data_IF_017077675034
#
_entry.id   IF_017077675034
#
_cell.length_a   1.000
_cell.length_b   1.000
_cell.length_c   1.000
_cell.angle_alpha   90.00
_cell.angle_beta   90.00
_cell.angle_gamma   90.00
#
_symmetry.space_group_name_H-M   'P 1'
#
loop_
_entity.id
_entity.type
_entity.pdbx_description
1 polymer ?
#
# COMPACT_ATOMS: atom_id res chain seq x y z
N UNK A 1 10.31 -3.36 -23.84
CA UNK A 1 9.72 -2.43 -22.72
C UNK A 1 9.49 -0.72 -22.64
N UNK A 2 10.49 -0.27 -23.42
CA UNK A 2 10.19 1.44 -23.53
C UNK A 2 8.79 1.70 -24.60
N UNK A 3 8.97 0.62 -25.50
CA UNK A 3 8.29 1.02 -26.29
C UNK A 3 6.28 0.63 -26.27
N UNK A 4 6.84 -0.80 -25.65
CA UNK A 4 5.48 -1.57 -25.17
C UNK A 4 4.64 -0.44 -24.39
N UNK A 5 5.41 0.13 -23.24
CA UNK A 5 4.86 1.33 -22.59
C UNK A 5 4.36 2.78 -23.14
N UNK A 6 5.22 2.87 -24.01
CA UNK A 6 4.32 4.16 -25.09
C UNK A 6 3.23 3.64 -25.68
N UNK A 7 3.23 2.43 -26.46
CA UNK A 7 1.88 1.53 -26.93
C UNK A 7 0.90 1.82 -26.05
N UNK A 8 1.32 1.45 -24.40
CA UNK A 8 -0.11 0.75 -23.90
C UNK A 8 -0.73 2.86 -23.21
N UNK A 9 0.55 3.41 -23.23
CA UNK A 9 0.07 4.70 -22.75
C UNK A 9 -0.68 5.09 -23.75
N UNK A 10 -0.66 5.45 -25.19
CA UNK A 10 -1.27 6.21 -26.33
C UNK A 10 -2.87 4.95 -26.63
N UNK A 11 -2.88 4.09 -26.02
CA UNK A 11 -4.04 3.24 -26.13
C UNK A 11 -4.96 3.56 -24.79
N UNK A 12 -4.48 3.44 -23.88
CA UNK A 12 -5.11 4.09 -22.66
C UNK A 12 -5.67 5.27 -22.89
N UNK A 13 -4.54 6.64 -23.61
CA UNK A 13 -5.13 7.76 -23.69
C UNK A 13 -5.49 8.05 -24.84
N UNK A 14 -6.11 6.87 -26.06
CA UNK A 14 -6.44 7.46 -26.70
C UNK A 14 -7.69 8.18 -27.25
N UNK A 15 -8.28 7.93 -26.13
CA UNK A 15 -9.82 8.39 -25.92
C UNK A 15 -10.39 9.42 -25.30
N UNK A 16 -8.46 10.00 -24.49
CA UNK A 16 -8.94 11.40 -23.59
C UNK A 16 -9.50 12.29 -24.06
N UNK A 17 -10.47 13.36 -24.06
CA UNK A 17 -11.35 14.35 -25.17
C UNK A 17 -12.71 13.86 -25.41
N UNK A 18 -13.15 12.21 -25.91
CA UNK A 18 -14.20 11.97 -26.23
C UNK A 18 -14.76 11.09 -25.03
N UNK A 19 -14.60 11.37 -24.09
CA UNK A 19 -15.00 10.35 -22.52
C UNK A 19 -16.54 10.35 -22.25
N UNK A 20 -17.23 11.80 -23.30
CA UNK A 20 -18.46 11.44 -23.15
C UNK A 20 -19.10 11.99 -24.54
N UNK A 21 -18.70 11.42 -25.35
CA UNK A 21 -19.46 10.98 -26.87
C UNK A 21 -19.98 9.90 -26.61
N UNK A 22 -20.20 9.30 -26.15
CA UNK A 22 -21.16 7.97 -26.25
C UNK A 22 -22.40 8.22 -25.52
N UNK A 23 -22.37 9.21 -24.48
CA UNK A 23 -23.26 9.57 -23.25
C UNK A 23 -24.80 9.77 -24.38
N UNK A 24 -25.69 9.40 -24.01
CA UNK A 24 -27.32 9.73 -24.63
C UNK A 24 -27.47 11.70 -24.49
N UNK A 25 -27.51 12.02 -26.01
CA UNK A 25 -28.49 13.17 -25.58
C UNK A 25 -29.48 13.57 -24.70
N UNK A 26 -29.51 14.63 -23.67
CA UNK A 26 -30.36 14.82 -22.82
C UNK A 26 -29.65 14.43 -21.42
N UNK A 27 -28.64 13.48 -21.13
CA UNK A 27 -28.07 13.43 -20.19
C UNK A 27 -26.35 13.93 -19.46
N UNK A 28 -25.72 14.30 -18.45
CA UNK A 28 -24.77 15.03 -18.22
C UNK A 28 -24.13 14.19 -17.37
N UNK A 29 -22.77 14.62 -17.40
CA UNK A 29 -22.13 13.48 -16.53
C UNK A 29 -21.01 14.45 -15.43
N UNK A 30 -21.48 14.14 -14.08
CA UNK A 30 -21.05 15.34 -13.35
C UNK A 30 -20.40 14.78 -12.19
N UNK A 31 -19.49 15.58 -11.72
CA UNK A 31 -19.13 14.65 -10.12
C UNK A 31 -19.38 15.68 -8.87
N UNK A 32 -19.49 14.63 -7.90
CA UNK A 32 -20.38 15.30 -6.44
C UNK A 32 -19.19 15.11 -5.93
N UNK A 33 -19.03 16.61 -5.38
CA UNK A 33 -17.75 16.58 -3.75
C UNK A 33 -19.06 17.08 -2.55
N UNK A 34 -18.51 16.64 -1.60
CA UNK A 34 -18.90 16.98 -0.35
C UNK A 34 -18.17 17.94 0.69
N UNK A 35 -19.03 19.10 1.13
CA UNK A 35 -18.38 19.99 2.13
C UNK A 35 -17.43 18.90 3.39
N UNK A 36 -18.19 17.96 3.78
CA UNK A 36 -17.76 16.90 5.16
C UNK A 36 -17.05 16.23 4.58
N UNK A 37 -17.19 15.18 3.42
CA UNK A 37 -16.34 13.93 3.18
C UNK A 37 -15.36 14.16 2.26
N UNK A 38 -14.14 13.43 2.21
CA UNK A 38 -13.11 13.78 1.15
C UNK A 38 -13.17 12.93 0.16
N UNK A 39 -14.40 12.01 0.20
CA UNK A 39 -14.95 10.78 -1.15
C UNK A 39 -15.80 11.84 -2.28
N UNK A 40 -15.01 11.89 -3.39
CA UNK A 40 -15.59 12.36 -4.07
C UNK A 40 -15.94 11.19 -5.08
N UNK A 41 -17.33 11.63 -5.86
CA UNK A 41 -18.43 10.63 -6.31
C UNK A 41 -18.11 11.36 -7.99
N UNK A 42 -17.20 10.59 -8.66
CA UNK A 42 -16.74 10.72 -10.41
C UNK A 42 -18.07 10.40 -11.12
N UNK A 43 -18.05 10.79 -12.63
CA UNK A 43 -19.25 10.24 -13.63
C UNK A 43 -20.44 9.98 -12.89
N UNK A 44 -21.05 11.00 -12.21
CA UNK A 44 -22.52 10.44 -12.14
C UNK A 44 -23.32 11.20 -13.37
N UNK A 45 -24.46 10.10 -13.76
CA UNK A 45 -25.31 10.34 -14.71
C UNK A 45 -26.61 11.13 -14.35
N UNK A 46 -26.66 12.59 -14.82
CA UNK A 46 -28.26 13.25 -14.30
C UNK A 46 -28.87 13.44 -15.89
N UNK A 47 -29.94 13.54 -15.70
CA UNK A 47 -30.72 13.81 -17.20
C UNK A 47 -31.15 15.35 -16.52
N UNK A 48 -30.76 16.17 -17.55
CA UNK A 48 -30.66 17.84 -17.84
C UNK A 48 -32.46 18.29 -17.49
N UNK A 49 -33.72 16.86 -17.45
CA UNK A 49 -34.78 17.46 -17.47
C UNK A 49 -35.30 17.42 -16.21
N UNK A 50 -34.29 16.35 -15.11
CA UNK A 50 -34.81 16.26 -13.92
C UNK A 50 -34.86 17.83 -13.47
N UNK A 51 -35.95 17.74 -12.47
CA UNK A 51 -36.08 19.02 -11.09
C UNK A 51 -34.67 18.71 -10.53
N UNK A 52 -34.50 20.38 -9.57
CA UNK A 52 -33.28 20.93 -8.64
C UNK A 52 -33.65 19.28 -7.64
N UNK A 53 -34.95 19.31 -7.26
CA UNK A 53 -35.57 18.53 -6.27
C UNK A 53 -35.37 17.24 -6.26
N UNK A 54 -35.41 16.23 -7.67
CA UNK A 54 -34.68 15.24 -7.51
C UNK A 54 -33.36 14.99 -8.04
N UNK A 55 -32.87 16.05 -8.09
CA UNK A 55 -31.19 15.89 -7.90
C UNK A 55 -30.73 15.51 -6.82
N UNK A 56 -31.84 16.70 -6.15
CA UNK A 56 -31.35 16.58 -4.75
C UNK A 56 -31.57 15.35 -3.74
N UNK A 57 -32.77 14.77 -4.25
CA UNK A 57 -32.81 13.45 -3.91
C UNK A 57 -31.98 12.05 -4.28
N UNK A 58 -31.64 12.61 -5.38
CA UNK A 58 -30.51 11.34 -6.02
C UNK A 58 -29.27 11.52 -5.23
N UNK A 59 -28.41 13.13 -5.05
CA UNK A 59 -27.49 13.24 -4.40
C UNK A 59 -27.44 12.83 -2.81
N UNK A 60 -28.44 12.72 -2.31
CA UNK A 60 -28.79 12.52 -0.75
C UNK A 60 -28.61 10.95 -1.09
N UNK A 61 -28.76 10.15 -1.79
CA UNK A 61 -28.58 8.43 -1.90
C UNK A 61 -27.09 8.32 -1.78
N UNK A 62 -26.35 9.19 -1.97
CA UNK A 62 -24.64 9.17 -2.08
C UNK A 62 -24.02 9.81 -0.92
N UNK A 63 -24.66 10.48 -0.84
CA UNK A 63 -23.35 11.86 0.65
C UNK A 63 -24.32 11.88 2.08
N UNK A 64 -25.63 10.66 1.71
CA UNK A 64 -26.54 11.02 3.02
C UNK A 64 -26.62 12.57 3.85
N UNK A 65 -26.78 13.43 3.12
CA UNK A 65 -27.45 14.87 3.43
C UNK A 65 -28.45 14.94 2.94
N UNK A 66 -29.74 15.11 3.61
CA UNK A 66 -31.14 15.48 3.49
C UNK A 66 -31.19 16.52 2.43
N UNK A 67 -32.12 16.50 1.51
CA UNK A 67 -32.45 17.44 0.55
C UNK A 67 -32.55 18.83 1.04
N UNK A 68 -33.13 19.15 2.50
CA UNK A 68 -33.55 20.31 3.05
C UNK A 68 -32.06 21.22 3.19
N UNK A 69 -31.60 20.42 3.88
CA UNK A 69 -30.03 21.00 4.47
C UNK A 69 -28.82 20.78 3.57
N UNK A 70 -29.48 20.64 2.42
CA UNK A 70 -28.55 19.94 0.95
C UNK A 70 -28.16 21.65 0.23
N UNK A 71 -27.26 22.49 -0.09
CA UNK A 71 -27.07 23.54 -0.92
C UNK A 71 -26.09 23.43 -1.88
N UNK A 72 -26.16 23.10 -2.95
CA UNK A 72 -26.12 22.66 -4.51
C UNK A 72 -25.37 24.04 -4.57
N UNK A 73 -23.74 23.55 -5.21
CA UNK A 73 -22.91 24.92 -5.74
C UNK A 73 -22.07 24.23 -6.56
N UNK A 74 -22.49 24.69 -7.60
CA UNK A 74 -21.78 24.59 -9.25
C UNK A 74 -20.07 24.63 -9.19
N UNK A 75 -19.60 23.93 -9.70
CA UNK A 75 -17.75 24.31 -10.14
C UNK A 75 -17.64 23.41 -10.88
N UNK A 76 -16.90 24.24 -12.09
CA UNK A 76 -16.03 23.66 -12.56
C UNK A 76 -14.53 24.21 -12.45
N UNK A 77 -13.80 22.88 -12.02
CA UNK A 77 -12.51 23.02 -11.77
C UNK A 77 -12.54 23.85 -10.35
N UNK A 78 -11.71 24.75 -10.14
CA UNK A 78 -11.51 25.64 -8.82
C UNK A 78 -12.32 26.62 -9.26
N UNK A 79 -13.20 27.10 -10.13
CA UNK A 79 -13.90 28.49 -10.00
C UNK A 79 -15.27 27.70 -9.65
N UNK A 80 -16.12 28.85 -8.92
CA UNK A 80 -17.26 28.59 -8.46
C UNK A 80 -18.09 29.38 -9.54
N UNK A 81 -19.11 28.82 -9.69
CA UNK A 81 -20.19 29.13 -11.48
C UNK A 81 -21.42 29.74 -10.26
N UNK A 82 -21.85 29.51 -9.76
CA UNK A 82 -23.13 29.73 -9.04
C UNK A 82 -23.43 28.82 -7.94
N UNK A 83 -24.44 29.14 -7.36
CA UNK A 83 -25.79 28.06 -6.59
C UNK A 83 -26.60 27.90 -7.09
N UNK A 84 -27.03 26.59 -6.45
CA UNK A 84 -28.41 26.39 -7.16
C UNK A 84 -29.47 25.88 -6.51
N UNK A 85 -30.30 26.94 -6.14
CA UNK A 85 -31.15 27.40 -5.23
C UNK A 85 -32.76 27.29 -5.31
N UNK A 86 -32.92 27.12 -6.98
CA UNK A 86 -34.51 26.67 -7.00
C UNK A 86 -34.46 25.46 -7.21
N UNK A 87 -35.37 24.52 -6.39
CA UNK A 87 -35.86 23.43 -6.52
C UNK A 87 -36.58 23.01 -7.94
N UNK A 88 -37.34 24.56 -8.46
CA UNK A 88 -38.56 23.99 -9.02
C UNK A 88 -37.71 23.99 -10.70
N UNK A 89 -36.92 24.54 -10.72
CA UNK A 89 -35.89 24.37 -12.24
C UNK A 89 -35.33 23.35 -12.55
N UNK A 90 -35.36 23.32 -13.70
CA UNK A 90 -34.53 21.98 -14.46
C UNK A 90 -32.86 22.21 -14.12
N UNK A 91 -32.39 20.87 -14.35
CA UNK A 91 -30.61 20.76 -14.23
C UNK A 91 -30.15 21.50 -15.59
N UNK A 92 -30.90 21.49 -16.47
CA UNK A 92 -30.83 21.88 -17.75
C UNK A 92 -31.00 23.54 -18.32
N UNK A 93 -31.50 24.33 -17.19
CA UNK A 93 -31.82 25.71 -16.89
C UNK A 93 -30.28 26.09 -16.49
N UNK A 94 -29.35 25.63 -15.74
CA UNK A 94 -28.17 26.08 -15.06
C UNK A 94 -27.24 25.50 -16.05
N UNK A 95 -26.07 26.40 -16.30
CA UNK A 95 -25.17 26.03 -17.24
C UNK A 95 -23.94 25.14 -16.94
N UNK A 96 -24.37 23.85 -17.07
CA UNK A 96 -23.80 22.52 -16.61
C UNK A 96 -23.41 21.87 -18.11
N UNK A 97 -22.01 21.11 -17.82
CA UNK A 97 -21.65 19.94 -18.61
C UNK A 97 -20.76 19.37 -18.25
N UNK A 98 -20.47 18.56 -18.93
CA UNK A 98 -20.00 17.65 -18.60
C UNK A 98 -18.35 17.48 -17.66
N UNK A 99 -17.96 16.70 -16.99
CA UNK A 99 -16.83 16.81 -15.96
C UNK A 99 -16.88 18.58 -15.18
N UNK A 100 -17.95 18.87 -15.06
CA UNK A 100 -18.46 19.51 -14.15
C UNK A 100 -18.21 19.19 -12.41
N UNK A 101 -18.53 20.24 -11.51
CA UNK A 101 -18.71 19.38 -9.95
C UNK A 101 -19.69 19.96 -9.28
N UNK A 102 -20.80 19.46 -9.20
CA UNK A 102 -21.64 19.83 -7.76
C UNK A 102 -21.14 19.46 -6.71
N UNK A 103 -20.70 20.08 -5.82
CA UNK A 103 -20.21 20.66 -4.42
C UNK A 103 -21.26 21.08 -3.81
N UNK A 104 -21.70 19.86 -3.07
CA UNK A 104 -22.53 20.07 -1.57
C UNK A 104 -21.98 20.02 -0.46
N UNK A 105 -23.10 21.72 -0.25
CA UNK A 105 -22.28 22.08 1.02
C UNK A 105 -23.40 21.71 1.75
N UNK A 106 -22.99 20.82 3.29
CA UNK A 106 -24.16 20.71 4.80
C UNK A 106 -24.18 21.35 5.32
N UNK A 107 -25.64 22.11 5.39
CA UNK A 107 -25.81 23.04 6.32
C UNK A 107 -26.44 21.96 7.23
N UNK A 108 -26.35 21.16 7.78
CA UNK A 108 -27.41 19.70 9.07
C UNK A 108 -26.11 20.33 10.22
N UNK A 109 -27.21 21.18 10.94
CA UNK A 109 -26.51 21.02 12.69
C UNK A 109 -26.13 19.69 13.22
N UNK A 110 -26.73 18.75 13.25
CA UNK A 110 -26.44 16.94 13.46
C UNK A 110 -26.06 16.41 12.00
N UNK A 111 -25.00 16.89 11.12
CA UNK A 111 -24.75 16.05 10.42
C UNK A 111 -23.67 15.12 10.89
N UNK A 112 -23.77 13.79 10.84
CA UNK A 112 -22.88 13.10 11.38
C UNK A 112 -21.53 12.88 10.47
N UNK A 113 -21.57 13.46 9.14
CA UNK A 113 -19.98 13.33 8.46
C UNK A 113 -19.66 14.52 9.02
N UNK A 114 -19.53 15.84 9.93
CA UNK A 114 -19.26 16.90 10.30
C UNK A 114 -18.12 16.58 11.05
N UNK A 115 -17.12 17.35 11.26
CA UNK A 115 -16.09 17.15 11.36
C UNK A 115 -15.10 15.42 12.00
N UNK A 116 -15.40 14.95 10.80
CA UNK A 116 -14.69 14.18 10.44
C UNK A 116 -15.51 12.63 11.33
N UNK A 117 -16.52 12.73 11.25
CA UNK A 117 -17.08 11.60 12.45
C UNK A 117 -17.40 10.20 11.49
N UNK A 118 -17.58 10.00 10.49
CA UNK A 118 -17.52 9.31 9.55
C UNK A 118 -16.20 8.93 9.07
N UNK A 119 -15.30 9.44 8.72
CA UNK A 119 -13.88 9.44 7.90
C UNK A 119 -12.70 9.52 8.75
N UNK A 120 -12.85 10.14 10.01
CA UNK A 120 -11.50 10.24 11.41
C UNK A 120 -11.62 8.62 12.37
N UNK A 121 -11.23 7.57 11.76
CA UNK A 121 -10.41 6.65 12.46
C UNK A 121 -10.19 7.07 13.78
N UNK A 122 -9.58 8.16 14.03
CA UNK A 122 -9.00 8.18 15.64
C UNK A 122 -10.19 8.94 16.27
N UNK A 123 -11.34 9.46 15.91
CA UNK A 123 -12.19 9.90 16.42
C UNK A 123 -13.57 8.81 17.12
N UNK A 124 -12.90 7.48 16.36
CA UNK A 124 -13.66 6.09 16.81
C UNK A 124 -13.13 5.63 18.42
N UNK A 125 -13.83 5.53 18.90
CA UNK A 125 -13.31 4.60 20.58
C UNK A 125 -13.61 3.32 19.91
N UNK A 126 -12.42 2.92 19.82
CA UNK A 126 -12.38 1.23 19.68
C UNK A 126 -12.52 0.91 20.60
N UNK A 127 -13.81 -0.19 20.72
CA UNK A 127 -13.81 -1.23 21.87
C UNK A 127 -13.08 -2.29 22.53
N UNK A 128 -12.30 -1.90 23.27
CA UNK A 128 -11.45 -2.64 24.05
C UNK A 128 -12.09 -3.24 25.59
N UNK A 129 -11.90 -4.50 25.38
CA UNK A 129 -12.49 -5.80 26.18
C UNK A 129 -11.23 -5.42 27.12
N UNK A 130 -12.19 -5.42 28.67
CA UNK A 130 -11.30 -5.75 30.23
C UNK A 130 -10.50 -6.97 29.74
N UNK A 131 -9.36 -7.56 30.50
CA UNK A 131 -8.68 -8.28 30.46
C UNK A 131 -9.83 -9.56 31.42
N UNK A 132 -10.73 -8.54 32.57
CA UNK A 132 -11.38 -9.48 33.35
C UNK A 132 -12.31 -10.61 32.45
N UNK A 133 -12.88 -9.66 31.73
CA UNK A 133 -14.03 -10.12 31.11
C UNK A 133 -13.75 -10.80 29.26
N UNK A 134 -12.37 -10.54 29.20
CA UNK A 134 -11.62 -11.74 28.26
C UNK A 134 -11.66 -12.68 28.88
N UNK A 135 -11.00 -13.37 29.88
CA UNK A 135 -10.84 -14.28 30.67
C UNK A 135 -12.06 -14.84 31.11
N UNK A 136 -12.96 -14.45 31.20
CA UNK A 136 -14.61 -15.27 31.43
C UNK A 136 -15.14 -15.48 30.45
N UNK A 137 -14.68 -15.27 28.85
CA UNK A 137 -15.22 -15.96 27.48
C UNK A 137 -14.11 -17.37 27.27
N UNK A 138 -14.71 -18.33 27.52
CA UNK A 138 -14.60 -19.64 27.04
C UNK A 138 -13.86 -20.10 25.73
N UNK A 139 -14.55 -19.42 24.11
CA UNK A 139 -14.07 -19.66 23.15
C UNK A 139 -12.80 -18.24 22.96
N UNK A 140 -12.07 -17.93 23.46
CA UNK A 140 -10.72 -16.92 23.50
C UNK A 140 -9.66 -17.74 22.98
N UNK A 141 -8.59 -16.98 22.42
CA UNK A 141 -7.29 -17.43 22.01
C UNK A 141 -6.51 -17.46 23.28
N UNK A 142 -6.55 -16.94 24.39
CA UNK A 142 -5.79 -17.24 25.27
C UNK A 142 -6.35 -17.90 26.33
N UNK A 143 -7.98 -18.78 26.36
CA UNK A 143 -8.23 -20.12 26.57
C UNK A 143 -7.64 -21.22 25.79
N UNK A 144 -7.77 -21.48 24.54
CA UNK A 144 -7.41 -22.35 23.66
C UNK A 144 -5.56 -22.50 24.37
N UNK A 145 -4.62 -21.17 24.19
CA UNK A 145 -3.34 -21.59 24.32
C UNK A 145 -3.36 -22.03 26.04
N UNK A 146 -3.89 -21.42 26.98
CA UNK A 146 -4.00 -22.52 28.50
C UNK A 146 -4.10 -23.95 28.47
N UNK A 147 -5.04 -23.91 27.73
CA UNK A 147 -5.72 -25.49 27.20
C UNK A 147 -4.42 -26.20 26.56
N UNK A 148 -3.50 -25.89 25.33
CA UNK A 148 -2.48 -26.09 24.79
C UNK A 148 -1.11 -26.47 25.39
N UNK A 149 -0.76 -25.63 26.30
CA UNK A 149 -0.07 -25.76 27.35
C UNK A 149 0.01 -26.79 28.38
N UNK A 150 -1.53 -26.95 28.59
CA UNK A 150 -1.74 -27.86 29.77
C UNK A 150 -1.62 -29.31 29.63
N UNK A 151 -1.47 -29.49 27.64
CA UNK A 151 -1.47 -30.58 27.14
C UNK A 151 0.07 -31.21 26.94
N UNK A 152 1.13 -30.16 26.42
CA UNK A 152 2.09 -29.62 25.95
C UNK A 152 3.04 -28.65 26.43
N UNK A 153 3.39 -28.55 27.42
CA UNK A 153 4.29 -27.57 28.23
C UNK A 153 5.92 -27.07 27.34
N UNK A 154 6.21 -27.46 25.86
CA UNK A 154 6.86 -26.71 25.29
C UNK A 154 5.39 -26.23 23.78
N UNK A 155 4.83 -26.26 23.76
CA UNK A 155 4.19 -26.16 22.92
C UNK A 155 4.02 -24.74 22.54
N UNK A 156 4.41 -24.07 21.32
CA UNK A 156 4.43 -22.90 21.18
C UNK A 156 3.17 -22.52 19.83
N UNK A 157 2.73 -21.67 19.87
CA UNK A 157 1.43 -20.97 19.05
C UNK A 157 2.39 -21.18 17.56
N UNK A 158 1.68 -22.12 16.81
CA UNK A 158 2.04 -21.83 15.40
C UNK A 158 2.11 -19.93 14.60
N UNK A 159 3.51 -19.84 14.44
CA UNK A 159 3.15 -18.06 13.98
C UNK A 159 2.77 -18.35 12.88
N UNK A 160 1.87 -17.82 12.39
CA UNK A 160 1.72 -17.80 10.37
C UNK A 160 2.53 -16.87 9.91
N UNK A 161 3.40 -17.54 9.29
CA UNK A 161 4.54 -16.83 8.57
C UNK A 161 3.38 -16.28 7.27
N UNK A 162 3.45 -15.06 7.22
CA UNK A 162 2.45 -14.60 6.30
C UNK A 162 1.36 -13.47 6.65
N UNK A 163 1.07 -13.53 8.19
CA UNK A 163 0.63 -12.15 8.92
C UNK A 163 1.88 -11.31 9.41
N UNK A 164 1.31 -10.15 8.75
CA UNK A 164 2.80 -9.10 8.64
C UNK A 164 2.37 -8.64 9.88
N UNK A 165 3.63 -8.62 10.61
CA UNK A 165 4.92 -7.53 11.34
C UNK A 165 4.87 -6.65 10.34
N UNK A 166 3.73 -6.00 9.62
CA UNK A 166 4.01 -4.51 8.65
C UNK A 166 3.79 -3.13 9.69
N UNK A 167 5.06 -3.02 10.18
CA UNK A 167 5.26 -2.27 11.45
C UNK A 167 6.20 -2.11 12.41
N UNK A 168 6.75 -3.64 12.68
CA UNK A 168 8.06 -3.19 13.35
C UNK A 168 9.34 -3.00 12.41
N UNK A 169 9.51 -1.12 13.19
CA UNK A 169 10.59 -1.44 12.08
C UNK A 169 12.00 -2.15 12.68
N UNK A 170 12.75 -2.77 12.16
CA UNK A 170 13.63 -3.95 12.23
C UNK A 170 15.05 -2.86 12.19
N UNK A 171 15.28 -1.75 13.02
CA UNK A 171 16.60 -1.49 12.89
C UNK A 171 17.70 -2.13 13.27
N UNK A 172 18.58 -2.51 11.90
CA UNK A 172 19.52 -3.24 11.79
C UNK A 172 20.80 -2.07 11.82
N UNK A 173 20.80 -1.69 13.72
CA UNK A 173 22.37 -0.86 14.10
C UNK A 173 23.47 -2.35 13.87
N UNK A 174 24.49 -1.55 14.68
CA UNK A 174 26.12 -1.85 14.57
C UNK A 174 26.10 -2.97 15.51
N UNK A 175 25.44 -3.22 16.12
CA UNK A 175 25.51 -4.56 16.93
C UNK A 175 24.81 -5.79 16.02
N UNK A 176 24.49 -5.88 14.58
CA UNK A 176 23.89 -6.91 14.07
C UNK A 176 24.86 -7.08 13.10
N UNK A 177 25.99 -6.51 12.81
CA UNK A 177 27.40 -6.83 12.22
C UNK A 177 28.62 -7.11 13.07
N UNK A 178 28.23 -7.18 14.49
CA UNK A 178 29.62 -7.61 15.43
C UNK A 178 29.84 -9.36 15.02
N UNK A 179 31.41 -9.22 14.79
CA UNK A 179 31.78 -10.58 14.13
C UNK A 179 31.46 -10.52 12.54
N UNK A 180 31.30 -9.83 11.90
CA UNK A 180 31.52 -9.88 10.37
C UNK A 180 32.39 -9.10 9.83
N UNK A 181 33.36 -9.59 9.71
CA UNK A 181 34.39 -8.92 8.66
C UNK A 181 34.55 -8.90 7.63
N UNK A 182 34.93 -8.07 6.76
CA UNK A 182 34.90 -8.08 5.00
C UNK A 182 36.43 -9.09 5.22
N UNK A 183 36.10 -9.93 4.10
CA UNK A 183 36.67 -10.93 3.23
C UNK A 183 36.57 -12.05 3.86
N UNK A 184 35.77 -12.35 5.21
CA UNK A 184 35.06 -13.87 6.04
C UNK A 184 34.71 -14.66 4.65
N UNK A 185 34.32 -15.77 5.22
CA UNK A 185 33.84 -17.04 4.64
C UNK A 185 32.49 -16.61 5.33
N UNK A 186 31.02 -16.91 4.36
CA UNK A 186 29.90 -16.87 4.47
C UNK A 186 28.95 -17.62 3.57
N UNK A 187 27.89 -18.26 4.66
CA UNK A 187 26.60 -18.53 4.23
C UNK A 187 25.11 -17.42 4.28
N UNK A 188 24.61 -17.30 3.02
CA UNK A 188 23.63 -16.71 3.16
C UNK A 188 21.96 -17.25 3.07
N UNK A 189 21.06 -17.31 4.13
CA UNK A 189 19.84 -17.57 4.13
C UNK A 189 18.72 -16.67 3.57
N UNK A 190 17.52 -17.11 2.90
CA UNK A 190 17.73 -18.81 2.55
C UNK A 190 18.84 -19.30 1.13
N UNK A 191 18.27 -20.37 1.18
CA UNK A 191 19.34 -20.78 0.34
C UNK A 191 20.64 -21.51 0.18
N UNK A 192 21.21 -21.75 1.15
CA UNK A 192 22.40 -21.85 2.07
C UNK A 192 23.69 -21.15 0.61
N UNK A 193 23.42 -20.16 0.05
CA UNK A 193 24.55 -19.94 -1.08
C UNK A 193 25.58 -19.14 -0.38
N UNK A 194 26.59 -19.91 -0.46
CA UNK A 194 28.15 -19.47 -0.16
C UNK A 194 28.67 -18.42 -0.95
N UNK A 195 29.92 -17.62 -0.11
CA UNK A 195 30.41 -16.55 -0.73
C UNK A 195 31.51 -15.94 0.49
N UNK A 196 31.83 -14.79 0.43
CA UNK A 196 32.82 -13.90 0.83
C UNK A 196 31.85 -12.60 1.35
N UNK A 197 32.45 -12.30 2.22
CA UNK A 197 31.85 -10.57 2.42
C UNK A 197 32.43 -9.76 1.56
N UNK A 198 32.36 -8.82 1.47
CA UNK A 198 33.10 -7.81 0.43
C UNK A 198 32.51 -6.57 0.96
N UNK A 199 31.55 -6.43 1.55
CA UNK A 199 31.32 -4.94 2.47
C UNK A 199 30.60 -5.38 3.64
N UNK A 200 30.66 -4.37 4.08
CA UNK A 200 29.73 -4.18 5.75
C UNK A 200 29.61 -2.90 6.22
N UNK A 201 28.63 -2.34 6.40
CA UNK A 201 28.05 -1.11 6.13
C UNK A 201 26.60 -0.80 6.26
N UNK A 202 26.35 0.59 5.83
CA UNK A 202 24.94 1.41 5.81
C UNK A 202 24.89 1.66 4.65
N UNK A 203 23.84 1.37 3.40
CA UNK A 203 23.88 1.54 2.27
C UNK A 203 22.60 2.59 1.82
N UNK A 204 22.59 3.87 1.98
CA UNK A 204 21.63 4.89 1.53
C UNK A 204 20.50 4.63 0.79
N UNK A 205 21.26 3.84 -0.27
CA UNK A 205 20.20 4.16 -1.83
C UNK A 205 19.83 2.68 -1.71
N UNK A 206 20.09 1.56 -0.78
CA UNK A 206 18.89 0.29 -0.65
C UNK A 206 17.94 1.08 0.70
N UNK A 207 18.66 1.86 1.40
CA UNK A 207 17.48 2.60 2.55
C UNK A 207 15.82 3.35 1.62
N UNK A 208 15.22 2.65 2.63
CA UNK A 208 13.66 3.15 2.20
C UNK A 208 13.00 3.25 3.48
N UNK A 209 11.67 4.01 3.57
CA UNK A 209 10.87 4.85 4.57
C UNK A 209 10.44 3.09 5.38
N UNK A 210 10.66 2.09 5.19
CA UNK A 210 10.86 0.82 6.07
C UNK A 210 11.97 -0.41 6.09
N UNK A 211 12.98 0.25 5.86
CA UNK A 211 13.89 -0.68 6.06
C UNK A 211 15.43 0.57 5.94
N UNK A 212 15.78 0.78 7.37
CA UNK A 212 17.14 1.47 7.82
C UNK A 212 18.13 0.61 8.60
N UNK A 213 19.23 0.56 8.64
CA UNK A 213 20.25 -0.17 8.64
C UNK A 213 20.85 -0.51 7.84
N UNK A 214 22.16 -1.48 8.47
CA UNK A 214 23.19 -2.07 7.99
C UNK A 214 22.79 -2.94 6.97
N UNK A 215 24.17 -3.22 5.93
CA UNK A 215 23.88 -4.35 4.95
C UNK A 215 25.19 -4.60 5.10
N UNK A 216 25.33 -6.13 4.65
CA UNK A 216 26.34 -7.22 4.39
C UNK A 216 26.44 -7.51 2.50
N UNK A 217 27.29 -6.74 2.22
CA UNK A 217 27.78 -7.02 0.80
C UNK A 217 28.89 -8.26 0.58
N UNK A 218 27.56 -9.26 -0.08
CA UNK A 218 28.18 -10.26 -0.49
C UNK A 218 28.83 -10.70 -1.91
N UNK A 219 29.91 -11.54 -2.30
CA UNK A 219 30.19 -12.02 -3.68
C UNK A 219 30.23 -13.19 -3.41
N UNK A 220 28.98 -14.23 -3.87
CA UNK A 220 28.81 -15.59 -3.77
C UNK A 220 29.92 -16.10 -4.59
N UNK A 221 30.05 -17.62 -4.44
CA UNK A 221 30.87 -18.62 -5.87
C UNK A 221 30.42 -18.47 -6.54
N UNK A 222 28.51 -18.44 -6.90
CA UNK A 222 27.99 -18.76 -8.12
C UNK A 222 27.33 -17.42 -8.29
N UNK A 223 26.61 -17.83 -9.81
CA UNK A 223 25.67 -16.84 -10.46
C UNK A 223 24.69 -16.41 -9.45
N UNK A 224 24.39 -16.61 -8.33
CA UNK A 224 23.13 -16.70 -7.75
C UNK A 224 22.62 -15.25 -7.01
N UNK A 225 23.59 -13.88 -7.15
CA UNK A 225 23.53 -13.00 -6.73
C UNK A 225 22.81 -11.88 -7.46
N UNK A 226 22.66 -10.71 -7.28
CA UNK A 226 21.17 -9.34 -7.53
C UNK A 226 21.46 -9.02 -8.53
N UNK A 227 23.02 -8.68 -8.09
CA UNK A 227 23.79 -7.51 -9.34
C UNK A 227 25.72 -7.62 -9.40
N UNK A 228 26.30 -6.21 -9.19
CA UNK A 228 27.22 -6.51 -9.67
C UNK A 228 28.51 -5.82 -8.41
N UNK A 229 27.85 -5.46 -7.12
CA UNK A 229 28.14 -4.80 -6.37
C UNK A 229 28.19 -3.42 -6.34
N UNK A 230 27.72 -2.96 -7.57
CA UNK A 230 26.78 -1.67 -7.88
C UNK A 230 25.32 -1.13 -6.90
N UNK A 231 25.10 -0.31 -6.23
CA UNK A 231 23.61 0.15 -6.33
C UNK A 231 23.40 1.76 -6.79
N UNK A 232 22.31 1.85 -7.90
CA UNK A 232 21.96 3.03 -8.34
C UNK A 232 22.99 4.06 -8.39
N UNK A 233 24.13 3.63 -9.34
CA UNK A 233 25.29 3.62 -9.57
C UNK A 233 26.66 4.30 -8.85
N UNK A 234 26.51 3.99 -7.74
CA UNK A 234 27.20 3.38 -6.28
C UNK A 234 28.23 2.30 -6.07
N UNK A 235 29.25 2.44 -5.71
CA UNK A 235 29.98 0.81 -6.31
C UNK A 235 30.13 0.79 -5.18
N UNK A 236 29.95 -0.22 -4.54
CA UNK A 236 30.62 -0.93 -2.93
C UNK A 236 31.89 -1.99 -2.90
N UNK A 237 31.60 -2.51 -4.02
CA UNK A 237 32.73 -3.92 -3.63
C UNK A 237 32.56 -4.44 -5.45
N UNK A 238 33.85 -4.78 -5.82
CA UNK A 238 34.19 -5.90 -6.94
C UNK A 238 33.27 -6.68 -6.98
N UNK A 239 32.51 -7.25 -8.76
CA UNK A 239 32.68 -8.55 -8.69
C UNK A 239 31.81 -8.65 -10.26
N UNK A 240 32.20 -9.96 -10.42
CA UNK A 240 30.98 -10.23 -11.74
C UNK A 240 29.53 -10.04 -11.64
N UNK A 241 28.86 -9.93 -13.14
CA UNK A 241 27.51 -9.66 -13.20
C UNK A 241 26.65 -11.21 -12.33
N UNK A 242 25.83 -10.97 -11.72
CA UNK A 242 25.23 -12.02 -10.94
C UNK A 242 25.66 -12.26 -10.10
N UNK A 243 27.37 -11.97 -9.31
CA UNK A 243 27.48 -12.75 -8.21
C UNK A 243 27.65 -11.42 -6.82
N UNK A 244 27.02 -10.57 -7.16
CA UNK A 244 26.92 -9.75 -5.99
C UNK A 244 25.79 -9.35 -5.22
N UNK A 245 25.36 -9.25 -4.18
CA UNK A 245 24.42 -9.47 -3.25
C UNK A 245 24.37 -8.63 -2.04
N UNK A 246 23.50 -7.47 -1.86
CA UNK A 246 23.40 -6.97 -0.81
C UNK A 246 22.58 -7.57 0.36
N UNK A 247 22.60 -8.47 1.44
CA UNK A 247 22.45 -8.89 2.40
C UNK A 247 22.26 -8.35 3.63
N UNK A 248 21.09 -8.96 4.30
CA UNK A 248 20.77 -8.03 5.80
C UNK A 248 21.83 -9.18 6.85
N UNK A 249 22.44 -8.92 7.61
CA UNK A 249 23.23 -8.90 8.60
C UNK A 249 22.56 -10.90 9.57
N UNK A 250 21.01 -10.64 9.95
CA UNK A 250 20.74 -11.80 10.30
C UNK A 250 20.65 -13.01 9.46
N UNK A 251 20.84 -12.72 8.18
CA UNK A 251 20.80 -13.89 6.78
C UNK A 251 22.06 -14.60 6.70
N UNK A 252 23.43 -13.85 7.19
CA UNK A 252 24.43 -13.95 6.84
C UNK A 252 25.26 -14.78 8.25
N UNK A 253 25.53 -16.25 8.00
CA UNK A 253 26.44 -16.92 9.06
C UNK A 253 27.71 -17.01 8.28
N UNK A 254 28.97 -16.01 8.78
CA UNK A 254 30.45 -16.19 8.94
C UNK A 254 30.97 -17.64 9.36
N UNK A 255 31.65 -18.07 8.68
CA UNK A 255 32.17 -19.15 9.37
C UNK A 255 33.13 -20.00 8.63
N UNK A 256 33.85 -21.41 8.70
CA UNK A 256 34.42 -22.33 7.62
C UNK A 256 33.42 -23.09 6.75
N UNK A 257 33.10 -21.99 5.74
CA UNK A 257 32.43 -22.41 4.70
C UNK A 257 33.06 -22.55 3.41
N UNK A 258 33.71 -23.51 2.59
CA UNK A 258 34.61 -24.03 1.72
C UNK A 258 33.64 -23.57 0.43
N UNK A 259 34.23 -23.30 -0.79
CA UNK A 259 33.64 -23.31 -1.97
C UNK A 259 32.85 -24.58 -1.88
N UNK A 260 32.09 -24.96 -2.47
CA UNK A 260 31.56 -25.91 -2.98
C UNK A 260 31.59 -26.54 -4.11
N UNK A 261 32.43 -27.36 -5.19
CA UNK A 261 32.62 -27.65 -6.29
C UNK A 261 31.65 -28.64 -6.57
N UNK A 262 30.09 -28.46 -7.16
CA UNK A 262 29.10 -29.29 -7.49
C UNK A 262 29.80 -30.35 -8.20
N UNK A 263 30.81 -29.95 -9.26
CA UNK A 263 31.71 -30.56 -10.76
C UNK A 263 32.61 -31.72 -10.07
N UNK A 264 33.19 -31.42 -8.66
CA UNK A 264 33.90 -32.22 -8.32
C UNK A 264 32.97 -33.42 -7.03
N UNK A 265 31.78 -33.97 -7.17
CA UNK A 265 30.54 -34.45 -6.07
C UNK A 265 30.51 -35.56 -6.92
N UNK A 266 30.64 -35.80 -8.49
CA UNK A 266 30.36 -37.08 -9.12
C UNK A 266 31.50 -38.39 -9.48
N UNK A 267 32.70 -37.98 -8.55
CA UNK A 267 33.07 -39.41 -8.40
C UNK A 267 33.67 -39.90 -6.97
N UNK A 268 33.06 -40.81 -6.75
CA UNK A 268 33.12 -41.80 -6.02
C UNK A 268 31.88 -42.41 -5.40
N UNK A 269 31.69 -43.34 -6.49
CA UNK A 269 30.88 -44.38 -5.94
C UNK A 269 30.88 -45.60 -7.35
N UNK A 270 32.60 -46.02 -7.33
CA UNK A 270 33.07 -47.46 -7.48
C UNK A 270 32.69 -48.25 -6.36
N UNK A 271 31.93 -49.19 -6.28
CA UNK A 271 32.24 -50.41 -5.90
C UNK A 271 31.07 -51.50 -6.44
#
# INVERSE_FOLDING_TARGET
MAQDMRELRNYITAKDGYEYAEVADGLVCLHITHSNLRATIVDIRLDMHMTLAEVKEKVYRHCGTKPDYMTLVLKSGSTVIGIMDDERRMLGYYPVQHGMTIHVVDNDPFSLAKGGGLEDVPLIKKYEISEEDYDKRANTVRNYKREQIAKDPNWKPPVLMGAGLRGIKKDYGPETVEGIDVGMRCEVTPGGRRGRVAYVGVVPELASSEVEGYWVGVVFDEPVGKGNGCVKGTRYYDCLDKFGGFIRPPNVQVGDFPPQDELLSDEDDEF
#
